data_IF_162007373798
#
_entry.id   IF_162007373798
#
_cell.length_a   1.000
_cell.length_b   1.000
_cell.length_c   1.000
_cell.angle_alpha   90.00
_cell.angle_beta   90.00
_cell.angle_gamma   90.00
#
_symmetry.space_group_name_H-M   'P 1'
#
loop_
_entity.id
_entity.type
_entity.pdbx_description
1 polymer ?
#
# COMPACT_ATOMS: atom_id res chain seq x y z
N UNK A 1 -5.88 32.23 -25.02
CA UNK A 1 -4.62 32.08 -24.48
C UNK A 1 -4.20 31.30 -23.72
N UNK A 2 -3.62 29.95 -24.52
CA UNK A 2 -3.29 28.65 -23.94
C UNK A 2 -2.13 28.59 -23.38
N UNK A 3 -2.45 28.22 -22.23
CA UNK A 3 -1.37 28.10 -20.63
C UNK A 3 -0.46 26.71 -21.12
N UNK A 4 0.91 26.95 -21.77
CA UNK A 4 1.58 25.75 -21.69
C UNK A 4 1.85 25.14 -20.90
N UNK A 5 1.63 25.37 -19.73
CA UNK A 5 2.28 24.57 -18.28
C UNK A 5 1.10 23.42 -18.37
N UNK A 6 -0.07 23.33 -18.76
CA UNK A 6 -0.81 21.77 -18.79
C UNK A 6 0.45 21.10 -19.59
N UNK A 7 1.62 20.95 -19.26
CA UNK A 7 2.52 19.78 -19.04
C UNK A 7 1.51 18.37 -19.32
N UNK A 8 2.12 17.82 -20.17
CA UNK A 8 1.80 16.43 -21.13
C UNK A 8 1.28 15.63 -20.10
N UNK A 9 0.68 15.77 -18.95
CA UNK A 9 0.91 15.07 -17.24
C UNK A 9 0.53 13.92 -17.44
N UNK A 10 -0.43 13.55 -19.12
CA UNK A 10 -0.52 12.18 -19.97
C UNK A 10 1.16 11.19 -20.52
N UNK A 11 1.98 11.87 -20.36
CA UNK A 11 3.21 11.01 -20.78
C UNK A 11 3.92 10.37 -19.30
N UNK A 12 4.25 11.06 -18.35
CA UNK A 12 4.64 10.47 -17.27
C UNK A 12 3.50 8.98 -17.30
N UNK A 13 2.04 8.80 -17.53
CA UNK A 13 1.13 7.89 -17.34
C UNK A 13 1.77 6.83 -18.08
N UNK A 14 1.40 7.51 -19.79
CA UNK A 14 1.72 6.54 -20.47
C UNK A 14 2.79 5.81 -20.94
N UNK A 15 4.37 6.18 -20.45
CA UNK A 15 5.47 5.58 -20.32
C UNK A 15 5.12 4.47 -19.11
N UNK A 16 4.31 5.07 -17.73
CA UNK A 16 4.40 4.00 -16.74
C UNK A 16 3.34 2.68 -17.41
N UNK A 17 2.26 3.45 -18.33
CA UNK A 17 1.28 2.42 -19.20
C UNK A 17 2.25 1.18 -19.63
N UNK A 18 3.03 1.25 -20.30
CA UNK A 18 3.95 1.04 -21.61
C UNK A 18 5.08 -0.08 -20.71
N UNK A 19 5.77 0.09 -19.44
CA UNK A 19 5.88 -0.73 -18.50
C UNK A 19 5.51 -1.58 -17.72
N UNK A 20 4.24 -1.12 -17.64
CA UNK A 20 3.48 -2.04 -16.66
C UNK A 20 2.59 -3.16 -17.90
N UNK A 21 2.39 -2.44 -18.72
CA UNK A 21 2.11 -3.85 -20.09
C UNK A 21 2.95 -4.67 -20.31
N UNK A 22 4.24 -4.22 -20.27
CA UNK A 22 5.44 -5.69 -20.51
C UNK A 22 5.65 -6.23 -19.21
N UNK A 23 4.88 -6.18 -18.62
CA UNK A 23 5.10 -7.44 -17.34
C UNK A 23 3.07 -7.62 -16.97
N UNK A 24 2.25 -7.73 -18.59
CA UNK A 24 1.25 -8.45 -18.11
C UNK A 24 0.04 -7.48 -16.93
N UNK A 25 0.34 -6.41 -17.19
CA UNK A 25 -0.49 -5.56 -16.59
C UNK A 25 -1.49 -5.35 -16.94
N UNK A 26 -2.58 -5.16 -16.93
CA UNK A 26 -3.75 -4.44 -17.94
C UNK A 26 -3.81 -3.14 -17.14
N UNK A 27 -4.03 -2.07 -18.21
CA UNK A 27 -3.70 -1.03 -18.32
C UNK A 27 -4.69 -0.04 -18.94
N UNK A 28 -5.67 0.64 -18.41
CA UNK A 28 -6.45 1.74 -18.73
C UNK A 28 -6.53 3.73 -18.63
N UNK A 29 -6.33 4.27 -19.28
CA UNK A 29 -6.14 5.42 -19.28
C UNK A 29 -6.95 6.04 -18.88
N UNK A 30 -8.00 7.05 -18.11
CA UNK A 30 -9.23 7.68 -18.35
C UNK A 30 -8.54 8.71 -17.85
N UNK A 31 -10.24 9.73 -18.67
CA UNK A 31 -9.85 10.95 -17.65
C UNK A 31 -11.31 10.87 -16.67
N UNK A 32 -10.69 11.38 -15.56
CA UNK A 32 -11.76 11.23 -14.58
C UNK A 32 -12.85 12.89 -14.77
N UNK A 33 -14.13 12.62 -14.77
CA UNK A 33 -15.48 13.56 -14.46
C UNK A 33 -15.41 14.60 -13.46
N UNK A 34 -14.34 14.60 -12.50
CA UNK A 34 -14.57 15.81 -11.63
C UNK A 34 -13.52 17.01 -11.99
N UNK A 35 -14.14 17.91 -11.66
CA UNK A 35 -14.15 19.24 -11.60
C UNK A 35 -12.28 19.45 -12.17
N UNK A 36 -11.52 18.90 -12.23
CA UNK A 36 -10.22 19.20 -12.29
C UNK A 36 -9.22 18.39 -13.84
N UNK A 37 -10.50 17.54 -14.63
CA UNK A 37 -10.39 16.48 -15.49
C UNK A 37 -9.11 15.88 -15.59
N UNK A 38 -8.35 15.32 -14.35
CA UNK A 38 -7.34 14.55 -14.21
C UNK A 38 -7.13 13.49 -15.11
N UNK A 39 -6.43 13.07 -15.59
CA UNK A 39 -5.78 11.98 -16.13
C UNK A 39 -5.42 10.66 -15.30
N UNK A 40 -6.16 9.65 -15.06
CA UNK A 40 -5.65 8.10 -14.14
C UNK A 40 -5.47 7.24 -14.77
N UNK A 41 -4.60 6.17 -14.35
CA UNK A 41 -3.68 5.13 -14.79
C UNK A 41 -4.64 3.74 -14.03
N UNK A 42 -5.48 3.28 -14.79
CA UNK A 42 -6.39 2.14 -13.45
C UNK A 42 -5.65 0.94 -14.38
N UNK A 43 -4.99 0.01 -13.34
CA UNK A 43 -4.31 -0.77 -13.11
C UNK A 43 -4.60 -2.13 -12.28
N UNK A 44 -4.87 -3.16 -13.48
CA UNK A 44 -5.05 -4.01 -12.84
C UNK A 44 -3.37 -5.44 -13.25
N UNK A 45 -3.58 -6.33 -11.59
CA UNK A 45 -2.44 -7.23 -11.54
C UNK A 45 -2.78 -7.96 -12.31
N UNK A 46 -1.60 -8.74 -13.29
CA UNK A 46 -1.89 -9.83 -14.25
C UNK A 46 -2.72 -11.49 -13.60
N UNK A 47 -3.98 -11.78 -13.91
CA UNK A 47 -5.11 -12.74 -13.52
C UNK A 47 -6.04 -11.90 -12.19
N UNK A 48 -5.72 -10.71 -12.41
CA UNK A 48 -7.29 -9.85 -11.80
C UNK A 48 -7.97 -9.25 -13.05
N UNK A 49 -8.08 -9.65 -13.89
CA UNK A 49 -8.85 -9.23 -15.06
C UNK A 49 -10.22 -8.99 -14.56
N UNK A 50 -10.57 -7.36 -15.06
CA UNK A 50 -12.45 -7.37 -14.50
C UNK A 50 -13.09 -7.58 -13.15
N UNK A 51 -11.90 -7.72 -12.14
CA UNK A 51 -12.02 -7.60 -10.47
C UNK A 51 -12.05 -6.02 -9.95
N UNK A 52 -12.99 -5.56 -9.80
CA UNK A 52 -12.94 -4.29 -9.35
C UNK A 52 -11.91 -4.22 -8.09
N UNK A 53 -12.18 -5.27 -6.71
CA UNK A 53 -11.42 -4.87 -5.96
C UNK A 53 -9.77 -4.85 -6.02
N UNK A 54 -9.75 -5.53 -7.24
CA UNK A 54 -7.92 -5.47 -7.69
C UNK A 54 -7.70 -4.12 -8.96
N UNK A 55 -8.38 -3.41 -8.52
CA UNK A 55 -7.82 -2.44 -9.72
C UNK A 55 -6.99 -1.42 -9.18
N UNK A 56 -6.57 -0.97 -9.24
CA UNK A 56 -5.38 0.30 -8.65
C UNK A 56 -5.48 1.95 -9.57
N UNK A 57 -5.96 2.59 -8.93
CA UNK A 57 -6.02 3.76 -9.50
C UNK A 57 -4.29 4.88 -9.60
N UNK A 58 -4.00 5.20 -10.25
CA UNK A 58 -3.18 6.44 -10.54
C UNK A 58 -3.01 7.39 -10.90
N UNK A 59 -2.59 8.59 -10.38
CA UNK A 59 -2.35 9.61 -11.23
C UNK A 59 -1.32 10.53 -10.59
N UNK A 60 -0.61 11.42 -11.45
CA UNK A 60 -0.10 12.38 -11.09
C UNK A 60 -0.40 13.91 -10.48
N UNK A 61 0.41 14.07 -9.36
CA UNK A 61 0.21 15.31 -8.13
C UNK A 61 1.41 15.86 -8.49
N UNK A 62 1.74 17.04 -7.97
CA UNK A 62 2.75 18.01 -7.56
C UNK A 62 2.36 17.97 -5.91
N UNK A 63 4.17 17.40 -5.47
CA UNK A 63 4.61 17.43 -4.16
C UNK A 63 5.23 17.89 -4.28
N UNK A 64 5.94 19.31 -3.46
CA UNK A 64 6.76 19.77 -2.87
C UNK A 64 7.42 20.79 -4.41
N UNK A 65 6.74 21.42 -4.98
CA UNK A 65 7.05 21.49 -6.27
C UNK A 65 7.71 20.59 -7.16
N UNK A 66 7.14 19.52 -6.76
CA UNK A 66 7.57 18.38 -7.62
C UNK A 66 6.72 17.15 -8.02
N UNK A 67 6.57 16.43 -9.13
CA UNK A 67 5.74 15.55 -9.43
C UNK A 67 6.13 14.48 -9.25
N UNK A 68 4.77 13.89 -8.72
CA UNK A 68 5.27 12.60 -8.35
C UNK A 68 4.11 11.29 -8.93
N UNK A 69 4.36 10.22 -8.62
CA UNK A 69 3.14 9.30 -8.65
C UNK A 69 2.59 9.36 -7.77
N UNK A 70 1.32 8.97 -7.35
CA UNK A 70 0.30 8.95 -6.63
C UNK A 70 -0.90 7.90 -6.59
N UNK A 71 -1.47 7.24 -5.67
CA UNK A 71 -2.51 6.19 -5.59
C UNK A 71 -3.52 7.47 -5.38
N UNK A 72 -4.97 6.98 -6.52
CA UNK A 72 -5.96 7.54 -6.35
C UNK A 72 -6.60 7.81 -4.86
N UNK A 73 -6.82 6.84 -4.63
CA UNK A 73 -7.45 6.41 -3.02
C UNK A 73 -6.67 7.18 -1.87
N UNK A 74 -5.50 7.15 -2.12
CA UNK A 74 -4.31 7.71 -0.82
C UNK A 74 -4.01 9.06 -1.64
N UNK A 75 -4.19 9.90 -2.33
CA UNK A 75 -3.83 11.01 -2.92
C UNK A 75 -2.68 11.92 -1.83
N UNK A 76 -2.72 11.82 -1.07
CA UNK A 76 -1.87 12.65 -0.03
C UNK A 76 -0.28 12.02 0.22
N UNK A 77 -0.33 10.79 0.04
CA UNK A 77 1.15 9.98 -0.32
C UNK A 77 1.84 9.80 -1.73
N UNK A 78 2.91 10.17 -1.87
CA UNK A 78 3.27 10.02 -3.10
C UNK A 78 3.90 8.47 -3.29
N UNK A 79 3.55 7.96 -4.40
CA UNK A 79 4.34 6.38 -4.60
C UNK A 79 6.36 6.71 -5.37
N UNK A 80 6.49 7.69 -6.10
CA UNK A 80 7.37 8.09 -6.08
C UNK A 80 7.37 9.43 -7.35
N UNK A 81 8.47 10.06 -7.22
CA UNK A 81 8.85 11.14 -8.08
C UNK A 81 8.85 10.82 -9.71
N UNK A 82 7.88 11.32 -10.87
CA UNK A 82 7.96 11.05 -12.06
C UNK A 82 9.00 10.66 -12.51
N UNK A 83 9.91 11.44 -12.60
CA UNK A 83 11.73 11.06 -13.02
C UNK A 83 12.36 9.70 -12.23
N UNK A 84 11.31 9.18 -11.29
CA UNK A 84 12.04 8.00 -10.92
C UNK A 84 10.87 6.90 -11.25
N UNK A 85 10.62 6.64 -12.71
CA UNK A 85 9.67 5.63 -13.32
C UNK A 85 9.68 3.86 -12.59
N UNK A 86 11.19 3.65 -12.72
CA UNK A 86 11.31 2.33 -12.38
C UNK A 86 10.75 1.84 -10.46
N UNK A 87 11.35 3.04 -10.14
CA UNK A 87 10.95 3.35 -8.43
C UNK A 87 9.71 3.05 -8.32
N UNK A 88 9.06 3.96 -9.10
CA UNK A 88 7.24 3.72 -9.19
C UNK A 88 6.55 2.22 -9.64
N UNK A 89 7.24 1.84 -10.93
CA UNK A 89 7.23 0.56 -11.38
C UNK A 89 7.36 -1.01 -10.08
N UNK A 90 8.68 -0.54 -9.65
CA UNK A 90 9.03 -1.39 -8.90
C UNK A 90 8.10 -1.51 -7.23
N UNK A 91 7.65 -0.17 -6.74
CA UNK A 91 6.29 -0.56 -5.85
C UNK A 91 4.82 -0.66 -6.40
N UNK A 92 4.36 -0.59 -6.82
CA UNK A 92 3.33 -0.87 -8.26
C UNK A 92 3.81 -2.08 -7.97
N UNK A 93 4.44 -3.02 -7.96
CA UNK A 93 4.18 -4.91 -9.01
C UNK A 93 4.73 -5.11 -7.32
N UNK A 94 5.39 -4.88 -6.67
CA UNK A 94 5.46 -4.96 -5.14
C UNK A 94 4.22 -5.10 -4.17
N UNK A 95 3.21 -4.23 -4.14
CA UNK A 95 2.49 -3.96 -3.54
C UNK A 95 1.07 -4.71 -3.90
N UNK A 96 0.80 -4.60 -5.68
CA UNK A 96 -0.39 -4.92 -6.02
C UNK A 96 -0.08 -5.98 -6.67
N UNK A 97 1.00 -6.61 -6.97
CA UNK A 97 1.30 -7.56 -8.14
C UNK A 97 1.57 -9.18 -8.54
N UNK A 98 1.58 -9.51 -7.19
CA UNK A 98 1.20 -11.03 -7.01
C UNK A 98 0.80 -11.54 -5.69
N UNK A 99 0.52 -12.61 -5.60
CA UNK A 99 0.02 -13.80 -4.83
C UNK A 99 1.03 -13.13 -3.52
N UNK A 100 0.08 -12.67 -2.31
CA UNK A 100 0.77 -12.46 -0.94
C UNK A 100 1.80 -14.02 -0.47
N UNK A 101 3.03 -13.79 -0.39
CA UNK A 101 3.59 -15.29 -0.04
C UNK A 101 2.82 -15.74 0.94
N UNK A 102 2.30 -17.02 0.93
CA UNK A 102 2.06 -17.81 2.40
C UNK A 102 2.69 -17.56 3.28
N UNK A 103 1.56 -17.36 4.40
CA UNK A 103 2.37 -16.56 5.46
C UNK A 103 3.68 -18.05 5.99
N UNK A 104 4.37 -17.31 6.21
CA UNK A 104 5.50 -18.24 7.27
C UNK A 104 4.26 -19.02 8.27
N UNK A 105 4.15 -20.30 7.74
CA UNK A 105 3.63 -21.05 8.63
C UNK A 105 4.50 -21.25 10.17
N UNK A 106 3.42 -20.89 11.20
CA UNK A 106 4.04 -20.57 12.49
C UNK A 106 4.39 -21.68 13.36
N UNK A 107 5.24 -22.26 13.55
CA UNK A 107 5.26 -23.70 14.27
C UNK A 107 4.40 -23.86 15.06
N UNK A 108 4.49 -25.07 15.41
CA UNK A 108 3.49 -24.99 16.72
C UNK A 108 3.55 -24.62 18.11
N UNK A 109 4.88 -24.71 18.27
CA UNK A 109 6.08 -24.25 19.09
C UNK A 109 5.75 -22.73 19.56
N UNK A 110 5.89 -22.25 18.58
CA UNK A 110 5.73 -20.26 19.15
C UNK A 110 4.80 -20.15 19.59
N UNK A 111 3.14 -20.48 19.16
CA UNK A 111 2.51 -20.23 19.72
C UNK A 111 2.08 -20.30 21.36
N UNK A 112 2.15 -21.73 22.02
CA UNK A 112 2.52 -22.07 22.59
C UNK A 112 3.74 -21.44 23.77
N UNK A 113 4.43 -21.24 23.35
CA UNK A 113 5.35 -20.31 24.06
C UNK A 113 5.33 -18.68 24.18
N UNK A 114 4.22 -18.12 23.49
CA UNK A 114 3.73 -17.03 23.94
C UNK A 114 2.70 -17.26 24.45
N UNK A 115 2.11 -17.96 24.61
CA UNK A 115 0.78 -18.37 25.69
C UNK A 115 1.20 -18.50 27.20
N UNK A 116 2.58 -19.41 27.12
CA UNK A 116 3.12 -19.32 28.30
C UNK A 116 3.76 -17.93 28.59
N UNK A 117 4.46 -16.97 27.81
CA UNK A 117 5.02 -15.70 28.57
C UNK A 117 3.43 -15.07 28.91
N UNK A 118 2.60 -15.24 28.21
CA UNK A 118 1.10 -14.29 28.52
C UNK A 118 0.97 -14.83 29.45
N UNK A 119 0.51 -15.93 30.31
CA UNK A 119 0.37 -16.37 31.44
C UNK A 119 1.28 -16.29 32.35
N UNK A 120 2.54 -15.96 32.23
CA UNK A 120 3.48 -15.56 33.67
C UNK A 120 3.22 -13.95 33.83
N UNK A 121 2.99 -13.25 32.85
CA UNK A 121 2.75 -12.19 33.08
C UNK A 121 1.61 -11.70 33.63
N UNK A 122 0.51 -12.94 33.87
CA UNK A 122 -0.74 -12.66 34.70
C UNK A 122 -0.60 -12.71 36.06
N UNK A 123 0.27 -13.94 35.86
CA UNK A 123 0.34 -14.88 37.68
C UNK A 123 1.19 -13.44 38.79
N UNK A 124 1.97 -12.49 38.81
CA UNK A 124 2.55 -11.40 38.98
C UNK A 124 1.53 -10.39 40.20
N UNK A 125 0.12 -11.08 40.46
CA UNK A 125 0.02 -10.04 41.82
C UNK A 125 0.14 -10.89 43.24
N UNK A 126 1.24 -10.27 43.88
CA UNK A 126 1.87 -11.17 44.84
C UNK A 126 0.51 -11.11 45.85
N UNK A 127 -0.04 -12.16 46.69
CA UNK A 127 -0.81 -12.18 47.69
C UNK A 127 0.49 -11.97 49.00
N UNK A 128 -0.18 -11.03 49.77
CA UNK A 128 0.48 -10.73 50.69
C UNK A 128 -0.09 -11.35 52.22
N UNK A 129 -0.08 -12.72 52.80
CA UNK A 129 -0.50 -13.00 53.67
C UNK A 129 -0.96 -12.06 54.90
N UNK A 130 -2.16 -12.00 55.45
CA UNK A 130 -2.38 -11.36 56.41
C UNK A 130 -2.74 -12.21 57.27
N UNK A 131 -1.98 -12.53 58.64
CA UNK A 131 -2.44 -13.60 59.69
C UNK A 131 -2.22 -13.34 60.63
N UNK A 132 -3.06 -13.08 61.56
CA UNK A 132 -3.81 -12.06 62.73
C UNK A 132 -3.66 -12.96 64.05
N UNK A 133 -2.73 -12.38 65.00
CA UNK A 133 -3.17 -12.28 66.52
C UNK A 133 -2.63 -13.52 67.53
N UNK A 134 -2.02 -13.30 68.20
CA UNK A 134 -2.38 -13.68 69.90
C UNK A 134 -1.18 -13.50 70.61
N UNK A 135 -1.16 -12.17 71.65
CA UNK A 135 -0.27 -12.46 72.71
C UNK A 135 -1.33 -12.11 73.36
N UNK A 136 -1.86 -12.41 74.91
CA UNK A 136 -2.29 -12.29 76.04
C UNK A 136 -3.59 -10.84 76.01
#
# INVERSE_FOLDING_TARGET
MDDPALLDIDAPLAELTHRLRARSWSCELAIRTDDAGRAVLRLQPPGAFGDPARTVEVEVREFDQEAHFAYVQNSGRPIAPVTQLDRAVRAIVHVHGGTMPALPQVPDGLLAAFESLRSERGGRSATRPVDDEAEE
#
